data_IF_190929985087
#
_entry.id   IF_190929985087
#
_cell.length_a   1.000
_cell.length_b   1.000
_cell.length_c   1.000
_cell.angle_alpha   90.00
_cell.angle_beta   90.00
_cell.angle_gamma   90.00
#
_symmetry.space_group_name_H-M   'P 1'
#
loop_
_entity.id
_entity.type
_entity.pdbx_description
1 polymer ?
#
# COMPACT_ATOMS: atom_id res chain seq x y z
N UNK A 1 2.16 -21.03 -20.99
CA UNK A 1 3.29 -22.00 -19.91
C UNK A 1 3.84 -20.28 -19.43
N UNK A 2 2.91 -20.08 -18.32
CA UNK A 2 3.07 -19.16 -17.35
C UNK A 2 4.51 -19.42 -16.25
N UNK A 3 5.73 -19.16 -16.05
CA UNK A 3 6.62 -19.72 -15.15
C UNK A 3 5.80 -19.50 -13.83
N UNK A 4 5.97 -20.52 -12.76
CA UNK A 4 5.48 -19.91 -11.49
C UNK A 4 6.70 -18.94 -10.79
N UNK A 5 5.74 -18.24 -10.35
CA UNK A 5 6.19 -17.06 -9.68
C UNK A 5 6.79 -17.26 -8.33
N UNK A 6 8.74 -17.94 -8.44
CA UNK A 6 9.47 -18.06 -7.43
C UNK A 6 9.53 -17.81 -6.21
N UNK A 7 8.93 -16.41 -6.17
CA UNK A 7 8.23 -15.94 -4.77
C UNK A 7 7.23 -16.57 -3.56
N UNK A 8 6.33 -17.19 -4.76
CA UNK A 8 5.35 -18.02 -3.84
C UNK A 8 5.87 -19.28 -3.13
N UNK A 9 7.06 -19.50 -3.86
CA UNK A 9 6.96 -21.10 -3.71
C UNK A 9 7.66 -20.79 -2.09
N UNK A 10 8.81 -19.84 -1.77
CA UNK A 10 9.48 -19.53 -0.19
C UNK A 10 8.18 -18.98 0.61
N UNK A 11 7.34 -18.72 0.35
CA UNK A 11 6.31 -18.42 1.54
C UNK A 11 5.57 -19.69 2.21
N UNK A 12 5.08 -20.44 1.18
CA UNK A 12 5.11 -22.05 1.46
C UNK A 12 5.67 -23.11 2.37
N UNK A 13 7.07 -22.58 2.68
CA UNK A 13 8.25 -23.71 3.02
C UNK A 13 7.87 -23.59 4.54
N UNK A 14 7.55 -22.58 5.20
CA UNK A 14 8.24 -22.05 6.67
C UNK A 14 6.92 -21.56 7.78
N UNK A 15 6.09 -22.89 8.17
CA UNK A 15 5.58 -22.80 9.24
C UNK A 15 4.24 -21.59 9.33
N UNK A 16 3.03 -21.66 8.90
CA UNK A 16 1.79 -21.90 9.47
C UNK A 16 0.75 -23.17 8.53
N UNK A 17 0.03 -23.73 9.19
CA UNK A 17 -0.94 -24.62 8.67
C UNK A 17 -2.32 -23.78 8.23
N UNK A 18 -2.08 -22.91 7.57
CA UNK A 18 -3.03 -22.45 6.76
C UNK A 18 -3.82 -22.74 5.35
N UNK A 19 -5.18 -23.68 5.39
CA UNK A 19 -5.65 -24.20 4.22
C UNK A 19 -5.59 -22.88 3.29
N UNK A 20 -5.30 -21.99 2.90
CA UNK A 20 -5.64 -20.66 2.26
C UNK A 20 -5.31 -21.28 0.65
N UNK A 21 -6.29 -21.40 0.01
CA UNK A 21 -6.12 -21.70 -1.25
C UNK A 21 -6.12 -20.44 -2.27
N UNK A 22 -5.63 -19.96 -3.56
CA UNK A 22 -5.71 -19.11 -4.27
C UNK A 22 -7.24 -18.76 -4.68
N UNK A 23 -7.68 -17.29 -4.66
CA UNK A 23 -8.48 -16.68 -4.39
C UNK A 23 -8.63 -16.00 -5.72
N UNK A 24 -9.57 -17.07 -6.53
CA UNK A 24 -10.06 -16.27 -8.29
C UNK A 24 -10.50 -14.71 -8.22
N UNK A 25 -11.29 -14.69 -7.08
CA UNK A 25 -11.78 -13.26 -7.05
C UNK A 25 -11.49 -12.43 -6.30
N UNK A 26 -11.22 -10.98 -6.34
CA UNK A 26 -10.61 -9.99 -5.79
C UNK A 26 -11.53 -9.84 -4.33
N UNK A 27 -10.45 -9.75 -3.15
CA UNK A 27 -10.66 -9.46 -1.90
C UNK A 27 -11.42 -8.22 -1.98
N UNK A 28 -12.42 -8.22 -0.61
CA UNK A 28 -13.43 -6.90 -0.32
C UNK A 28 -12.89 -6.60 0.62
N UNK A 29 -12.96 -5.25 0.83
CA UNK A 29 -12.73 -4.54 1.97
C UNK A 29 -13.17 -5.24 3.53
N UNK A 30 -13.98 -5.56 3.28
CA UNK A 30 -14.85 -6.42 4.67
C UNK A 30 -13.83 -7.47 5.13
N UNK A 31 -13.38 -8.22 4.29
CA UNK A 31 -12.53 -9.46 4.18
C UNK A 31 -10.81 -9.05 4.65
N UNK A 32 -10.65 -8.15 4.10
CA UNK A 32 -9.03 -7.74 4.77
C UNK A 32 -9.45 -6.78 6.44
N UNK A 33 -10.59 -6.10 6.85
CA UNK A 33 -10.95 -5.65 7.88
C UNK A 33 -10.88 -7.12 9.20
N UNK A 34 -12.06 -8.25 8.07
CA UNK A 34 -11.78 -9.59 9.17
C UNK A 34 -10.82 -10.48 9.57
N UNK A 35 -9.59 -10.68 8.22
CA UNK A 35 -8.47 -10.75 8.71
C UNK A 35 -7.52 -10.10 9.39
N UNK A 36 -7.76 -8.87 10.03
CA UNK A 36 -6.94 -8.09 10.90
C UNK A 36 -7.53 -8.22 11.97
N UNK A 37 -9.04 -8.04 11.86
CA UNK A 37 -9.61 -8.73 14.05
C UNK A 37 -8.81 -9.68 14.16
N UNK A 38 -8.43 -10.83 13.34
CA UNK A 38 -8.60 -12.15 13.82
C UNK A 38 -6.79 -12.06 14.06
N UNK A 39 -6.19 -11.59 13.14
CA UNK A 39 -4.71 -11.69 13.29
C UNK A 39 -3.66 -10.56 13.45
N UNK A 40 -4.08 -9.38 13.55
CA UNK A 40 -3.72 -7.79 13.88
C UNK A 40 -4.59 -6.89 14.46
N UNK A 41 -5.43 -7.13 15.44
CA UNK A 41 -6.10 -6.66 15.87
C UNK A 41 -6.21 -4.96 16.05
N UNK A 42 -4.53 -4.66 16.46
CA UNK A 42 -4.78 -3.29 16.85
C UNK A 42 -4.22 -2.52 15.68
N UNK A 43 -4.21 -2.82 14.41
CA UNK A 43 -4.42 -2.89 12.96
C UNK A 43 -5.72 -2.07 12.82
N UNK A 44 -6.48 -2.69 13.15
CA UNK A 44 -8.47 -2.41 12.74
C UNK A 44 -8.37 -1.21 12.23
N UNK A 45 -8.67 -0.14 13.52
CA UNK A 45 -8.87 1.13 13.38
C UNK A 45 -8.47 1.72 12.14
N UNK A 46 -7.36 1.41 12.16
CA UNK A 46 -5.99 2.50 11.53
C UNK A 46 -6.02 2.17 9.85
N UNK A 47 -6.61 0.72 9.95
CA UNK A 47 -6.91 0.01 8.46
C UNK A 47 -8.19 1.00 7.98
N UNK A 48 -9.59 0.84 8.77
CA UNK A 48 -10.34 1.72 8.43
C UNK A 48 -10.30 2.62 8.00
N UNK A 49 -9.26 3.96 8.84
CA UNK A 49 -9.24 5.18 8.90
C UNK A 49 -8.33 5.14 7.39
N UNK A 50 -7.21 4.23 7.29
CA UNK A 50 -6.49 4.54 5.69
C UNK A 50 -7.18 4.90 4.73
N UNK A 51 -8.07 3.39 5.02
CA UNK A 51 -9.03 3.12 3.40
C UNK A 51 -10.19 4.57 3.60
N UNK A 52 -10.97 4.60 4.49
CA UNK A 52 -11.77 6.20 4.40
C UNK A 52 -11.00 7.40 3.92
N UNK A 53 -9.72 7.65 4.64
CA UNK A 53 -8.78 9.04 4.29
C UNK A 53 -8.76 8.85 2.66
N UNK A 54 -8.21 7.64 2.16
CA UNK A 54 -7.56 7.33 0.84
C UNK A 54 -8.75 7.16 -0.16
N UNK A 55 -10.30 7.19 0.19
CA UNK A 55 -11.12 6.80 -0.78
C UNK A 55 -11.75 8.58 -0.83
N UNK A 56 -11.89 9.40 0.79
CA UNK A 56 -11.98 10.58 0.52
C UNK A 56 -11.40 11.66 -0.12
N UNK A 57 -10.23 11.30 -0.36
CA UNK A 57 -8.84 11.76 -0.90
C UNK A 57 -8.74 11.42 -2.39
N UNK A 58 -9.40 10.25 -2.69
CA UNK A 58 -9.69 10.18 -4.54
C UNK A 58 -9.26 9.26 -5.14
N UNK A 59 -8.34 8.24 -4.21
CA UNK A 59 -7.59 6.83 -4.15
C UNK A 59 -8.92 5.94 -3.89
N UNK A 60 -8.61 4.91 -4.57
CA UNK A 60 -9.65 3.75 -4.97
C UNK A 60 -8.68 2.33 -3.95
N UNK A 61 -9.77 1.78 -3.60
CA UNK A 61 -8.61 0.52 -2.47
C UNK A 61 -9.32 -0.13 -3.81
N UNK A 62 -8.42 -1.38 -4.60
CA UNK A 62 -9.09 -2.25 -5.08
C UNK A 62 -8.50 -3.69 -4.67
N UNK A 63 -9.15 -4.72 -4.69
CA UNK A 63 -8.46 -6.28 -4.16
C UNK A 63 -7.80 -6.74 -5.44
N UNK A 64 -6.69 -7.29 -4.79
CA UNK A 64 -5.89 -7.63 -5.04
C UNK A 64 -6.75 -9.31 -5.48
N UNK A 65 -5.58 -10.06 -6.53
CA UNK A 65 -5.55 -11.68 -6.42
C UNK A 65 -4.89 -12.42 -5.94
N UNK A 66 -4.66 -12.62 -4.85
CA UNK A 66 -3.34 -13.50 -3.67
C UNK A 66 -4.48 -14.19 -3.06
N UNK A 67 -2.90 -15.35 -2.69
CA UNK A 67 -3.99 -15.94 -1.07
C UNK A 67 -4.18 -15.13 0.35
N UNK A 68 -3.94 -14.43 0.46
CA UNK A 68 -4.02 -13.23 1.61
C UNK A 68 -4.68 -12.26 0.84
N UNK A 69 -5.59 -11.92 1.90
CA UNK A 69 -6.33 -10.17 1.59
C UNK A 69 -5.12 -8.99 1.37
N UNK A 70 -5.49 -8.21 0.28
CA UNK A 70 -4.19 -7.24 0.12
C UNK A 70 -4.95 -6.57 -1.36
N UNK A 71 -4.54 -5.28 -0.96
CA UNK A 71 -5.17 -4.04 -1.68
C UNK A 71 -3.58 -2.95 -2.54
N UNK A 72 -4.84 -2.45 -3.88
CA UNK A 72 -3.70 -1.49 -4.63
C UNK A 72 -4.56 -0.37 -4.51
N UNK A 73 -4.08 0.78 -4.26
CA UNK A 73 -4.64 1.84 -3.94
C UNK A 73 -4.19 2.95 -5.56
N UNK A 74 -5.39 3.11 -6.31
CA UNK A 74 -5.14 3.83 -7.25
C UNK A 74 -5.72 5.15 -7.07
N UNK A 75 -4.89 5.55 -7.72
CA UNK A 75 -5.16 7.30 -8.14
C UNK A 75 -5.49 7.23 -9.89
N UNK A 76 -6.20 8.52 -10.40
CA UNK A 76 -5.90 8.87 -11.68
C UNK A 76 -4.90 9.95 -11.14
N UNK A 77 -4.05 10.50 -11.72
CA UNK A 77 -3.09 11.47 -12.08
C UNK A 77 -2.52 12.13 -12.94
N UNK A 78 -2.86 13.48 -12.94
CA UNK A 78 -3.14 14.81 -14.06
C UNK A 78 -1.99 14.43 -14.87
N UNK A 79 -2.28 14.54 -16.03
CA UNK A 79 -1.20 14.22 -17.34
C UNK A 79 -0.43 12.85 -17.20
N UNK A 80 -0.85 11.94 -16.52
CA UNK A 80 0.12 10.35 -16.09
C UNK A 80 -0.76 9.47 -16.35
N UNK A 81 -1.96 9.89 -15.85
CA UNK A 81 -3.18 8.47 -16.09
C UNK A 81 -3.43 7.73 -14.61
N UNK A 82 -3.77 6.72 -14.83
CA UNK A 82 -3.74 5.72 -13.55
C UNK A 82 -2.40 4.83 -12.96
N UNK A 83 -2.52 4.83 -11.78
CA UNK A 83 -1.18 4.66 -11.02
C UNK A 83 -1.31 4.15 -9.39
N UNK A 84 -0.89 3.31 -9.24
CA UNK A 84 -1.04 2.59 -7.91
C UNK A 84 0.25 2.74 -6.55
N UNK A 85 0.71 3.91 -6.61
CA UNK A 85 1.54 3.83 -5.76
C UNK A 85 1.43 3.58 -4.13
N UNK A 86 0.42 2.95 -3.87
CA UNK A 86 0.21 2.46 -2.53
C UNK A 86 -0.25 0.90 -2.23
N UNK A 87 0.28 0.29 -1.15
CA UNK A 87 -0.44 -0.93 -1.33
C UNK A 87 -0.47 -1.43 0.14
N UNK A 88 -1.56 -2.10 0.46
CA UNK A 88 -1.95 -3.01 1.67
C UNK A 88 -1.69 -4.54 1.75
N UNK A 89 -0.83 -4.95 2.29
CA UNK A 89 -0.80 -6.54 2.56
C UNK A 89 -1.40 -7.41 3.73
N UNK A 90 -2.26 -8.36 4.05
CA UNK A 90 -1.97 -9.45 4.76
C UNK A 90 -0.40 -10.30 5.10
N UNK A 91 0.52 -10.05 5.73
CA UNK A 91 1.16 -10.84 5.93
C UNK A 91 1.57 -11.46 7.21
N UNK A 92 0.78 -13.13 7.14
CA UNK A 92 0.58 -14.49 8.06
C UNK A 92 1.71 -13.54 9.47
N UNK A 93 3.03 -13.30 9.42
CA UNK A 93 3.75 -13.41 10.24
C UNK A 93 4.47 -11.84 10.31
N UNK A 94 3.73 -10.91 9.69
CA UNK A 94 4.26 -9.64 9.64
C UNK A 94 3.19 -8.55 10.39
N UNK A 95 1.91 -9.31 10.18
CA UNK A 95 0.79 -8.51 10.12
C UNK A 95 0.05 -7.55 9.21
N UNK A 96 -1.11 -6.69 9.34
CA UNK A 96 -1.09 -5.79 8.31
C UNK A 96 -0.01 -4.40 7.65
N UNK A 97 0.75 -4.53 6.97
CA UNK A 97 1.36 -3.92 6.26
C UNK A 97 0.95 -2.73 5.19
N UNK A 98 1.47 -1.70 5.25
CA UNK A 98 1.14 -0.20 4.33
C UNK A 98 2.50 -0.50 3.52
N UNK A 99 2.59 -0.48 2.21
CA UNK A 99 3.64 -0.29 1.44
C UNK A 99 3.67 1.25 0.14
N UNK A 100 4.48 1.74 -0.15
CA UNK A 100 4.87 3.01 -1.03
C UNK A 100 5.56 2.45 -1.98
N UNK A 101 4.89 2.58 -3.06
CA UNK A 101 5.58 2.78 -4.59
C UNK A 101 6.17 3.52 -5.31
N UNK A 102 6.88 4.27 -5.17
CA UNK A 102 7.37 5.64 -6.17
C UNK A 102 8.24 4.74 -7.35
N UNK A 103 8.30 4.10 -7.54
CA UNK A 103 8.73 3.37 -8.60
C UNK A 103 7.74 3.29 -10.10
N UNK A 104 6.49 3.37 -9.29
CA UNK A 104 5.22 4.00 -10.59
C UNK A 104 5.31 4.99 -11.44
N UNK A 105 5.82 5.97 -10.84
CA UNK A 105 6.56 7.53 -11.46
C UNK A 105 7.45 7.80 -11.68
N UNK A 106 8.51 6.44 -11.86
CA UNK A 106 9.83 6.36 -12.37
C UNK A 106 10.26 7.33 -13.96
N UNK A 107 8.86 7.58 -14.37
CA UNK A 107 9.40 8.02 -15.97
C UNK A 107 8.38 9.35 -15.90
N UNK A 108 8.26 9.90 -14.73
CA UNK A 108 7.58 11.04 -14.43
C UNK A 108 8.04 12.04 -13.58
N UNK A 109 9.40 12.61 -13.36
CA UNK A 109 10.56 12.60 -12.60
C UNK A 109 9.99 13.73 -11.32
N UNK A 110 9.16 14.79 -12.26
CA UNK A 110 8.52 15.78 -11.30
C UNK A 110 7.44 15.11 -10.31
N UNK A 111 6.59 14.61 -10.96
CA UNK A 111 5.55 13.82 -10.14
C UNK A 111 5.92 12.86 -8.98
N UNK A 112 7.41 11.97 -9.23
CA UNK A 112 8.35 11.18 -8.45
C UNK A 112 8.15 12.25 -7.03
N UNK A 113 9.24 12.95 -7.52
CA UNK A 113 9.48 13.92 -6.69
C UNK A 113 8.49 14.66 -5.44
N UNK A 114 7.37 15.08 -6.11
CA UNK A 114 6.62 15.82 -5.54
C UNK A 114 5.82 14.78 -4.26
N UNK A 115 5.64 12.80 -5.06
CA UNK A 115 4.95 12.39 -4.21
C UNK A 115 6.22 11.65 -3.02
N UNK A 116 7.46 12.02 -3.30
CA UNK A 116 8.91 11.18 -2.49
C UNK A 116 8.46 12.87 -1.34
N UNK A 117 8.38 13.86 -1.68
CA UNK A 117 8.20 14.80 -0.66
C UNK A 117 6.98 14.73 0.46
N UNK A 118 5.89 14.41 -0.42
CA UNK A 118 4.82 13.98 0.94
C UNK A 118 4.86 13.43 1.28
N UNK A 119 5.21 11.94 0.81
CA UNK A 119 5.91 10.77 1.78
C UNK A 119 6.67 11.40 3.01
N UNK A 120 8.04 12.16 2.55
CA UNK A 120 8.76 11.90 3.61
C UNK A 120 8.70 12.84 4.60
N UNK A 121 7.72 13.72 4.09
CA UNK A 121 7.21 15.01 5.26
C UNK A 121 6.53 14.18 5.89
N UNK A 122 6.35 12.96 6.47
CA UNK A 122 5.59 12.48 7.98
C UNK A 122 6.47 11.69 8.63
N UNK A 123 7.01 12.11 9.92
CA UNK A 123 8.11 11.94 10.43
C UNK A 123 7.81 10.44 11.36
N UNK A 124 6.85 9.77 10.88
CA UNK A 124 6.92 8.72 11.22
C UNK A 124 6.97 7.42 9.96
N UNK A 125 7.28 8.08 8.75
CA UNK A 125 7.92 6.91 7.82
C UNK A 125 9.33 6.94 8.27
N UNK A 126 10.09 7.74 8.47
CA UNK A 126 11.50 7.62 8.58
C UNK A 126 12.20 7.88 7.37
N UNK A 127 11.82 8.25 6.76
CA UNK A 127 12.43 7.85 5.15
C UNK A 127 13.57 8.99 4.41
N UNK A 128 14.85 8.66 4.01
CA UNK A 128 15.20 9.84 3.13
C UNK A 128 15.11 9.97 1.96
N UNK A 129 14.39 11.47 1.44
CA UNK A 129 14.47 11.52 0.10
C UNK A 129 15.22 11.60 -0.75
N UNK A 130 16.65 11.91 -0.50
CA UNK A 130 17.51 11.87 -1.20
C UNK A 130 18.40 10.45 -1.43
N UNK A 131 17.73 9.49 -0.39
CA UNK A 131 17.92 8.04 -0.08
C UNK A 131 17.69 7.38 -1.26
N UNK A 132 16.20 7.75 -1.42
CA UNK A 132 15.30 7.12 -2.48
C UNK A 132 15.57 7.73 -3.77
N UNK A 133 15.94 8.87 -4.15
CA UNK A 133 16.15 9.92 -5.08
C UNK A 133 17.28 9.13 -5.75
N UNK A 134 18.40 8.77 -5.13
CA UNK A 134 19.54 8.31 -5.51
C UNK A 134 19.28 6.72 -5.69
N UNK A 135 18.47 5.78 -5.07
CA UNK A 135 17.98 4.63 -5.92
C UNK A 135 17.40 4.63 -7.11
N UNK A 136 16.82 5.75 -7.52
CA UNK A 136 16.11 6.07 -8.86
C UNK A 136 14.46 5.65 -8.56
N UNK A 137 13.84 6.11 -7.38
CA UNK A 137 12.28 5.90 -7.44
C UNK A 137 12.69 4.19 -7.12
N UNK A 138 13.56 3.37 -7.28
CA UNK A 138 13.08 1.98 -7.33
C UNK A 138 12.61 1.46 -5.60
N UNK A 139 12.89 1.42 -4.55
CA UNK A 139 12.66 2.07 -3.17
C UNK A 139 11.27 1.46 -2.85
N UNK A 140 10.95 0.21 -1.94
CA UNK A 140 9.51 0.28 -1.61
C UNK A 140 9.42 -0.23 -0.20
N UNK A 141 9.09 1.08 0.25
CA UNK A 141 9.29 1.01 2.20
C UNK A 141 8.20 0.20 2.57
N UNK A 142 7.91 -0.40 3.75
CA UNK A 142 7.15 -1.17 4.28
C UNK A 142 6.90 -0.56 5.64
N UNK A 143 5.70 -0.62 5.92
CA UNK A 143 5.32 -0.25 7.44
C UNK A 143 4.12 -0.79 8.23
N UNK A 144 4.50 -1.68 9.02
CA UNK A 144 3.34 -2.08 9.65
C UNK A 144 1.92 -1.23 10.36
N UNK A 145 1.13 -1.13 9.60
CA UNK A 145 -0.43 -0.24 9.89
C UNK A 145 -0.53 -0.04 11.29
N UNK A 146 -0.56 -0.92 12.27
CA UNK A 146 -1.02 -0.95 13.77
C UNK A 146 0.17 0.17 14.15
N UNK A 147 1.51 0.28 14.08
CA UNK A 147 2.53 1.72 14.35
C UNK A 147 2.38 2.95 13.89
N UNK A 148 1.10 3.21 12.83
CA UNK A 148 1.15 4.63 12.49
C UNK A 148 0.58 5.06 13.59
N UNK A 149 0.63 6.63 13.56
CA UNK A 149 -0.33 7.17 14.29
C UNK A 149 -1.64 7.55 13.49
N UNK A 150 -2.55 8.45 13.93
CA UNK A 150 -3.70 8.32 13.07
C UNK A 150 -3.48 9.72 12.44
N UNK A 151 -2.90 10.75 12.97
CA UNK A 151 -2.41 11.86 12.40
C UNK A 151 -1.32 11.47 10.90
N UNK A 152 -0.65 10.03 11.31
CA UNK A 152 0.71 9.87 9.71
C UNK A 152 -0.09 9.15 8.89
N UNK A 153 -1.71 8.48 9.24
CA UNK A 153 -2.61 8.19 8.54
C UNK A 153 -3.07 8.85 7.61
N UNK A 154 -4.18 10.19 8.17
CA UNK A 154 -4.48 11.11 7.32
C UNK A 154 -3.57 11.84 6.52
N UNK A 155 -2.19 11.92 7.31
CA UNK A 155 -1.37 12.61 6.64
C UNK A 155 -0.55 11.97 5.05
N UNK A 156 -0.90 11.36 5.23
CA UNK A 156 -0.52 10.20 4.04
C UNK A 156 -1.60 10.59 2.91
N UNK A 157 -2.92 10.14 3.54
CA UNK A 157 -4.07 10.26 1.84
C UNK A 157 -3.74 11.44 1.91
N UNK A 158 -4.09 13.10 2.64
CA UNK A 158 -3.80 14.13 1.75
C UNK A 158 -2.87 14.59 1.28
N UNK A 159 -1.59 14.56 1.45
CA UNK A 159 0.06 14.74 1.24
C UNK A 159 -0.16 13.84 -0.67
N UNK A 160 -0.49 12.23 -0.56
CA UNK A 160 -0.51 11.68 -1.37
C UNK A 160 -1.55 12.56 -2.65
N UNK A 161 -2.83 12.58 -1.99
CA UNK A 161 -3.31 13.33 -2.82
C UNK A 161 -3.40 14.74 -3.61
N UNK A 162 -2.79 15.26 -2.40
CA UNK A 162 -2.09 16.46 -3.36
C UNK A 162 -0.90 16.38 -4.28
N UNK A 163 -0.33 15.53 -4.10
CA UNK A 163 1.22 15.96 -4.81
C UNK A 163 1.37 14.62 -6.17
N UNK A 164 -0.26 14.26 -6.25
CA UNK A 164 -0.59 13.48 -7.45
C UNK A 164 -1.40 14.63 -8.25
N UNK A 165 -1.91 15.15 -7.56
CA UNK A 165 -2.71 16.28 -8.83
C UNK A 165 -4.18 15.27 -8.91
N UNK A 166 -4.61 14.64 -7.92
CA UNK A 166 -5.38 13.85 -8.15
C UNK A 166 -6.11 14.45 -9.36
N UNK A 167 -7.15 13.78 -10.59
CA UNK A 167 -8.09 14.60 -10.87
C UNK A 167 -9.84 13.80 -10.74
N UNK A 168 -10.31 14.35 -10.11
CA UNK A 168 -11.98 13.91 -9.68
C UNK A 168 -12.75 14.35 -10.82
N UNK A 169 -12.49 14.38 -12.00
CA UNK A 169 -13.49 14.63 -12.82
C UNK A 169 -14.02 13.35 -13.75
#
# INVERSE_FOLDING_TARGET
MERPNAWLEQLHAEGSSSNWQPHTERWATAEFIQWAQDNDPDAVSKIQLLISELETHGGHVNGGRATTPSFNVRFNVLGVGKKWPLCMYSLPQRGSTLEIRFGDFRNTPDVADAFVQAVCSIPEFGLDAAEIRNAGYRKRPQFAIKNLSEAAVRSLAKNVASALQVDNS
#
